data_IF_343887981318
#
_entry.id   IF_343887981318
#
_cell.length_a   1.000
_cell.length_b   1.000
_cell.length_c   1.000
_cell.angle_alpha   90.00
_cell.angle_beta   90.00
_cell.angle_gamma   90.00
#
_symmetry.space_group_name_H-M   'P 1'
#
loop_
_entity.id
_entity.type
_entity.pdbx_description
1 polymer ?
#
# COMPACT_ATOMS: atom_id res chain seq x y z
N UNK A 1 -10.11 12.39 12.66
CA UNK A 1 -10.09 11.38 11.36
C UNK A 1 -10.99 9.94 11.43
N UNK A 2 -12.09 10.21 10.68
CA UNK A 2 -13.10 8.58 10.79
C UNK A 2 -12.34 7.55 9.85
N UNK A 3 -11.79 6.66 10.84
CA UNK A 3 -11.38 5.48 10.48
C UNK A 3 -12.84 4.06 10.45
N UNK A 4 -13.07 4.61 8.61
CA UNK A 4 -14.19 3.61 8.20
C UNK A 4 -13.63 2.01 8.35
N UNK A 5 -14.22 1.52 9.85
CA UNK A 5 -13.73 -0.02 9.58
C UNK A 5 -14.66 -0.67 8.86
N UNK A 6 -14.20 -1.76 7.90
CA UNK A 6 -14.79 -2.65 6.96
C UNK A 6 -14.75 -3.61 8.03
N UNK A 7 -16.03 -4.25 8.17
CA UNK A 7 -16.15 -5.63 8.70
C UNK A 7 -16.04 -6.43 7.33
N UNK A 8 -15.67 -8.02 7.03
CA UNK A 8 -15.52 -8.76 6.35
C UNK A 8 -15.87 -10.24 7.34
N UNK A 9 -17.28 -10.91 6.75
CA UNK A 9 -17.76 -11.61 7.43
C UNK A 9 -17.95 -13.13 6.20
N UNK A 10 -17.69 -14.43 6.65
CA UNK A 10 -17.40 -15.50 6.16
C UNK A 10 -17.71 -16.52 6.44
N UNK A 11 -18.55 -17.73 5.88
CA UNK A 11 -18.88 -18.97 6.46
C UNK A 11 -17.57 -19.63 5.77
N UNK A 12 -17.12 -20.63 6.89
CA UNK A 12 -15.94 -21.57 6.03
C UNK A 12 -16.74 -23.10 6.84
N UNK A 13 -16.30 -24.32 6.50
CA UNK A 13 -16.23 -25.20 6.56
C UNK A 13 -15.70 -25.33 8.09
N UNK A 14 -16.25 -26.51 8.84
CA UNK A 14 -15.90 -26.74 10.19
C UNK A 14 -14.21 -26.63 10.14
N UNK A 15 -13.96 -28.03 8.96
CA UNK A 15 -12.88 -28.34 8.85
C UNK A 15 -11.78 -27.20 8.77
N UNK A 16 -12.16 -26.29 8.04
CA UNK A 16 -11.40 -24.83 7.85
C UNK A 16 -11.07 -23.98 9.29
N UNK A 17 -12.22 -23.98 9.78
CA UNK A 17 -12.02 -23.27 11.35
C UNK A 17 -11.14 -24.04 12.38
N UNK A 18 -11.52 -25.30 12.04
CA UNK A 18 -10.38 -25.90 13.32
C UNK A 18 -9.12 -25.81 12.65
N UNK A 19 -8.88 -25.64 11.70
CA UNK A 19 -6.98 -25.82 10.96
C UNK A 19 -6.62 -24.36 11.20
N UNK A 20 -7.68 -23.33 11.08
CA UNK A 20 -6.93 -22.17 11.68
C UNK A 20 -6.96 -21.84 12.68
N UNK A 21 -7.72 -22.11 13.69
CA UNK A 21 -7.86 -22.32 15.11
C UNK A 21 -6.59 -23.09 15.74
N UNK A 22 -5.88 -24.01 15.16
CA UNK A 22 -5.47 -24.97 15.55
C UNK A 22 -4.02 -23.70 15.40
N UNK A 23 -3.53 -23.12 14.03
CA UNK A 23 -2.60 -22.88 13.59
C UNK A 23 -2.74 -21.32 14.49
N UNK A 24 -3.25 -20.74 14.61
CA UNK A 24 -3.47 -19.27 15.11
C UNK A 24 -2.87 -19.76 16.90
N UNK A 25 -3.30 -20.68 17.58
CA UNK A 25 -3.25 -21.37 18.90
C UNK A 25 -1.49 -21.63 18.86
N UNK A 26 -1.12 -21.98 18.15
CA UNK A 26 0.32 -22.62 17.86
C UNK A 26 1.35 -21.52 18.12
N UNK A 27 0.64 -20.26 17.05
CA UNK A 27 1.46 -18.26 17.35
C UNK A 27 0.79 -17.91 18.39
N UNK A 28 0.41 -18.71 19.42
CA UNK A 28 -0.27 -17.81 20.36
C UNK A 28 -0.96 -16.12 20.24
N UNK A 29 -2.17 -16.11 18.99
CA UNK A 29 -2.56 -14.98 18.15
C UNK A 29 -3.78 -15.36 18.25
N UNK A 30 -4.42 -14.53 18.11
CA UNK A 30 -6.28 -14.71 17.60
C UNK A 30 -6.39 -15.03 16.12
N UNK A 31 -7.62 -15.80 16.03
CA UNK A 31 -7.47 -16.43 14.18
C UNK A 31 -7.81 -15.12 13.39
N UNK A 32 -8.80 -13.90 14.13
CA UNK A 32 -8.73 -12.83 13.68
C UNK A 32 -7.54 -12.26 13.09
N UNK A 33 -6.21 -12.22 14.00
CA UNK A 33 -4.82 -12.05 13.14
C UNK A 33 -4.23 -12.62 12.03
N UNK A 34 -4.15 -14.43 12.35
CA UNK A 34 -4.45 -14.65 11.30
C UNK A 34 -4.37 -14.40 9.76
N UNK A 35 -5.98 -14.70 10.08
CA UNK A 35 -7.02 -14.37 8.74
C UNK A 35 -6.25 -13.10 8.42
N UNK A 36 -6.60 -12.13 8.85
CA UNK A 36 -5.71 -10.84 8.58
C UNK A 36 -4.27 -10.69 8.17
N UNK A 37 -3.46 -11.45 8.31
CA UNK A 37 -2.55 -11.54 7.63
C UNK A 37 -2.67 -12.46 6.47
N UNK A 38 -2.81 -13.60 6.87
CA UNK A 38 -3.48 -14.06 4.92
C UNK A 38 -3.69 -13.36 4.06
N UNK A 39 -5.39 -12.36 4.49
CA UNK A 39 -5.18 -11.63 3.07
C UNK A 39 -4.74 -11.13 2.87
N UNK A 40 -4.03 -10.12 3.94
CA UNK A 40 -2.81 -8.94 3.10
C UNK A 40 -1.60 -9.79 2.39
N UNK A 41 -1.58 -10.78 2.84
CA UNK A 41 -0.32 -11.46 1.80
C UNK A 41 -0.81 -11.80 0.69
N UNK A 42 -1.71 -12.28 0.77
CA UNK A 42 -2.32 -12.35 -0.84
C UNK A 42 -2.78 -11.19 -1.64
N UNK A 43 -2.91 -10.13 -1.16
CA UNK A 43 -3.27 -9.31 -2.11
C UNK A 43 -1.96 -8.05 -1.94
N UNK A 44 -1.15 -8.42 -1.21
CA UNK A 44 0.53 -7.74 -1.14
C UNK A 44 0.90 -7.86 -2.32
N UNK A 45 0.83 -8.67 -3.32
CA UNK A 45 1.81 -8.95 -4.99
C UNK A 45 0.57 -7.91 -5.77
N UNK A 46 -0.92 -8.05 -5.19
CA UNK A 46 -1.62 -6.99 -6.42
C UNK A 46 -1.97 -5.51 -5.96
N UNK A 47 -1.08 -5.20 -5.32
CA UNK A 47 -1.17 -3.62 -5.18
C UNK A 47 -1.18 -2.74 -6.03
N UNK A 48 -1.97 -2.30 -6.68
CA UNK A 48 -2.12 -1.94 -8.17
C UNK A 48 -0.57 -0.21 -8.26
N UNK A 49 0.57 -0.64 -8.30
CA UNK A 49 1.22 0.12 -8.96
C UNK A 49 0.91 1.41 -9.99
N UNK A 50 -0.11 2.03 -9.46
CA UNK A 50 -0.75 2.75 -10.49
C UNK A 50 -0.02 3.75 -11.55
N UNK A 51 -0.22 2.86 -12.92
CA UNK A 51 0.11 3.13 -13.79
C UNK A 51 0.00 4.46 -13.67
N UNK A 52 1.02 6.02 -14.17
CA UNK A 52 0.54 7.00 -14.15
C UNK A 52 0.17 7.20 -15.64
N UNK A 53 -0.90 8.14 -16.04
CA UNK A 53 -1.07 8.78 -17.33
C UNK A 53 -0.10 8.84 -17.94
N UNK A 54 0.12 8.21 -19.49
CA UNK A 54 0.66 8.52 -20.64
C UNK A 54 1.36 10.43 -20.55
N UNK A 55 0.65 11.26 -20.63
CA UNK A 55 0.75 12.38 -20.16
C UNK A 55 2.16 13.00 -19.05
N UNK A 56 1.58 11.99 -17.74
CA UNK A 56 2.51 11.88 -16.58
C UNK A 56 3.67 11.29 -16.71
N UNK A 57 3.69 10.29 -17.36
CA UNK A 57 5.29 9.31 -17.71
C UNK A 57 5.94 10.38 -18.84
N UNK A 58 5.42 10.91 -19.84
CA UNK A 58 5.91 11.50 -20.63
C UNK A 58 6.85 12.61 -19.85
N UNK A 59 5.89 13.70 -19.52
CA UNK A 59 6.36 14.72 -18.33
C UNK A 59 7.63 14.01 -17.82
N UNK A 60 7.18 12.98 -16.82
CA UNK A 60 8.08 12.71 -16.07
C UNK A 60 9.78 12.32 -16.90
N UNK A 61 9.70 11.53 -17.59
CA UNK A 61 10.77 11.44 -18.81
C UNK A 61 11.48 12.52 -19.42
N UNK A 62 11.00 13.12 -19.37
CA UNK A 62 11.14 14.44 -19.97
C UNK A 62 12.02 15.49 -18.82
N UNK A 63 11.42 15.55 -17.68
CA UNK A 63 12.09 16.03 -16.64
C UNK A 63 13.53 15.14 -16.25
N UNK A 64 13.24 13.96 -15.97
CA UNK A 64 14.64 13.09 -15.70
C UNK A 64 15.80 13.39 -16.93
N UNK A 65 15.48 13.27 -18.56
CA UNK A 65 16.40 14.24 -18.91
C UNK A 65 16.78 15.76 -19.02
N UNK A 66 15.99 16.15 -18.77
CA UNK A 66 16.65 17.82 -18.48
C UNK A 66 17.37 18.31 -17.24
N UNK A 67 17.37 17.08 -16.35
CA UNK A 67 18.09 16.86 -14.84
C UNK A 67 19.49 18.38 -14.95
N UNK A 68 20.22 18.12 -15.98
CA UNK A 68 21.53 18.99 -16.06
C UNK A 68 20.60 20.85 -16.15
N UNK A 69 19.65 20.80 -16.63
CA UNK A 69 18.99 22.25 -17.05
C UNK A 69 17.97 22.68 -15.33
N UNK A 70 18.45 21.89 -14.58
CA UNK A 70 17.99 22.01 -12.79
C UNK A 70 18.90 23.27 -12.60
N UNK A 71 17.81 24.17 -11.76
CA UNK A 71 18.04 25.48 -10.70
C UNK A 71 18.76 24.37 -9.60
N UNK A 72 19.30 25.36 -9.14
CA UNK A 72 20.26 24.82 -7.57
C UNK A 72 19.54 26.33 -6.92
N UNK A 73 18.81 25.84 -6.00
CA UNK A 73 17.84 26.46 -4.81
C UNK A 73 18.69 26.70 -3.51
N UNK A 74 19.54 28.02 -3.26
CA UNK A 74 20.06 28.05 -1.91
C UNK A 74 19.24 28.24 -0.92
N UNK A 75 17.93 28.88 -1.43
CA UNK A 75 17.08 29.38 -0.17
C UNK A 75 15.68 28.64 -0.74
N UNK A 76 15.13 27.84 0.08
CA UNK A 76 13.71 26.72 -0.57
C UNK A 76 12.82 27.93 -0.21
N UNK A 77 13.11 28.62 0.85
CA UNK A 77 11.38 29.45 1.48
C UNK A 77 11.71 30.75 0.52
N UNK A 78 12.51 31.24 -0.49
CA UNK A 78 11.95 32.44 -1.67
C UNK A 78 12.11 31.75 -2.92
N UNK A 79 12.11 30.44 -3.24
CA UNK A 79 11.81 29.58 -4.15
C UNK A 79 10.24 29.43 -3.64
N UNK A 80 9.70 28.88 -3.20
CA UNK A 80 8.52 28.70 -2.78
C UNK A 80 7.45 29.74 -2.79
N UNK A 81 8.00 31.10 -2.22
CA UNK A 81 7.35 32.25 -2.70
C UNK A 81 7.46 32.81 -3.92
N UNK A 82 8.06 32.01 -4.85
CA UNK A 82 8.43 32.99 -6.52
C UNK A 82 7.66 32.30 -7.27
N UNK A 83 7.18 30.50 -6.85
CA UNK A 83 6.19 29.65 -7.55
C UNK A 83 4.95 30.04 -7.86
#
# INVERSE_FOLDING_TARGET
MNTNQIQIKVSVSEQLSNLLRYKADRLGIPVTQLVKYILIKDVEKENPVFTVSDQLEKISEKAIGDLNNSIIVDNIDDFFNKL
#
